data_IF_034142906642
#
_entry.id   IF_034142906642
#
_cell.length_a   1.000
_cell.length_b   1.000
_cell.length_c   1.000
_cell.angle_alpha   90.00
_cell.angle_beta   90.00
_cell.angle_gamma   90.00
#
_symmetry.space_group_name_H-M   'P 1'
#
loop_
_entity.id
_entity.type
_entity.pdbx_description
1 polymer ?
#
# COMPACT_ATOMS: atom_id res chain seq x y z
N UNK A 1 -12.95 -16.35 6.92
CA UNK A 1 -13.44 -15.61 7.07
C UNK A 1 -12.62 -15.21 5.51
N UNK A 2 -13.12 -14.77 4.25
CA UNK A 2 -12.49 -14.32 3.20
C UNK A 2 -13.01 -12.88 2.79
N UNK A 3 -12.11 -12.08 3.20
CA UNK A 3 -12.91 -10.62 3.61
C UNK A 3 -12.80 -10.05 1.90
N UNK A 4 -12.47 -10.50 0.62
CA UNK A 4 -12.33 -10.22 -0.38
C UNK A 4 -12.96 -11.33 -1.57
N UNK A 5 -13.96 -10.84 -2.02
CA UNK A 5 -15.04 -11.50 -2.73
C UNK A 5 -14.94 -11.28 -4.50
N UNK A 6 -14.52 -12.67 -5.25
CA UNK A 6 -14.04 -11.85 -6.42
C UNK A 6 -15.08 -11.63 -7.48
N UNK A 7 -16.00 -10.62 -6.79
CA UNK A 7 -16.58 -9.41 -7.62
C UNK A 7 -16.36 -8.29 -8.04
N UNK A 8 -15.30 -7.65 -7.84
CA UNK A 8 -14.60 -6.89 -7.81
C UNK A 8 -13.21 -6.87 -8.66
N UNK A 9 -13.28 -8.42 -9.47
CA UNK A 9 -11.99 -8.65 -10.26
C UNK A 9 -12.03 -7.76 -11.46
N UNK A 10 -12.66 -7.06 -12.19
CA UNK A 10 -12.92 -5.88 -13.04
C UNK A 10 -12.01 -4.28 -12.50
N UNK A 11 -11.84 -4.59 -11.18
CA UNK A 11 -10.96 -3.37 -11.02
C UNK A 11 -9.85 -3.50 -9.78
N UNK A 12 -8.96 -3.52 -10.15
CA UNK A 12 -7.92 -3.90 -9.19
C UNK A 12 -8.43 -2.93 -7.63
N UNK A 13 -8.14 -3.38 -6.93
CA UNK A 13 -7.88 -2.82 -5.65
C UNK A 13 -6.64 -2.63 -4.79
N UNK A 14 -6.08 -2.07 -4.16
CA UNK A 14 -4.81 -2.34 -3.05
C UNK A 14 -4.92 -1.21 -1.86
N UNK A 15 -4.15 -1.56 -1.38
CA UNK A 15 -4.13 -0.96 0.26
C UNK A 15 -2.40 -1.02 0.91
N UNK A 16 -2.42 0.49 1.14
CA UNK A 16 -0.89 0.91 1.66
C UNK A 16 -1.61 0.24 3.36
N UNK A 17 0.07 -0.40 3.96
CA UNK A 17 0.11 -0.48 5.09
C UNK A 17 1.50 -0.38 5.65
N UNK A 18 1.10 0.46 7.02
CA UNK A 18 2.71 0.38 7.24
C UNK A 18 3.94 -0.71 7.07
N UNK A 19 5.10 -0.39 6.35
CA UNK A 19 5.61 -1.20 6.03
C UNK A 19 6.66 -1.96 7.71
N UNK A 20 7.07 -3.08 7.67
CA UNK A 20 7.42 -3.93 8.47
C UNK A 20 8.89 -3.23 8.80
N UNK A 21 9.46 -2.75 10.01
CA UNK A 21 10.29 -1.63 10.32
C UNK A 21 10.07 -2.74 11.88
N UNK A 22 11.35 -3.42 12.07
CA UNK A 22 11.76 -3.79 13.33
C UNK A 22 12.24 -3.06 14.72
N UNK A 23 12.34 -1.39 14.31
CA UNK A 23 12.68 -0.78 15.09
C UNK A 23 11.70 0.03 15.88
N UNK A 24 10.32 -0.06 15.11
CA UNK A 24 9.27 0.65 15.50
C UNK A 24 8.75 -0.31 16.52
N UNK A 25 8.05 0.88 17.54
CA UNK A 25 7.23 0.59 18.33
C UNK A 25 6.32 -0.51 18.29
N UNK A 26 5.54 -0.17 17.21
CA UNK A 26 4.35 -1.09 16.96
C UNK A 26 4.69 -2.41 15.99
N UNK A 27 5.59 -3.05 16.12
CA UNK A 27 5.80 -3.99 15.50
C UNK A 27 5.18 -4.52 15.02
N UNK A 28 4.78 -5.72 16.28
CA UNK A 28 3.69 -6.35 16.65
C UNK A 28 2.62 -6.34 15.90
N UNK A 29 2.06 -4.83 16.11
CA UNK A 29 0.46 -4.70 15.35
C UNK A 29 0.66 -4.61 13.55
N UNK A 30 1.78 -4.15 13.42
CA UNK A 30 2.27 -4.07 11.93
C UNK A 30 1.93 -5.32 11.55
N UNK A 31 2.71 -6.38 12.07
CA UNK A 31 2.75 -7.77 11.36
C UNK A 31 1.76 -8.32 11.32
N UNK A 32 0.25 -8.58 12.58
CA UNK A 32 -0.59 -8.73 12.60
C UNK A 32 -1.41 -8.24 11.40
N UNK A 33 -1.56 -6.48 11.16
CA UNK A 33 -2.22 -6.03 10.37
C UNK A 33 -1.84 -6.83 8.89
N UNK A 34 -0.60 -6.84 8.44
CA UNK A 34 -0.29 -7.77 7.18
C UNK A 34 -0.61 -8.95 7.38
N UNK A 35 -0.71 -9.62 8.23
CA UNK A 35 -1.01 -11.24 7.82
C UNK A 35 -2.97 -11.43 7.82
N UNK A 36 -3.16 -10.43 8.66
CA UNK A 36 -4.46 -10.27 8.36
C UNK A 36 -5.18 -9.80 6.78
N UNK A 37 -4.44 -9.05 6.23
CA UNK A 37 -4.54 -8.57 4.75
C UNK A 37 -4.04 -9.70 3.92
N UNK A 38 -2.63 -10.63 4.15
CA UNK A 38 -2.64 -11.82 3.34
C UNK A 38 -3.37 -12.81 3.55
N UNK A 39 -4.07 -13.30 4.77
CA UNK A 39 -5.26 -13.98 4.70
C UNK A 39 -6.27 -13.67 4.16
N UNK A 40 -6.59 -12.45 4.02
CA UNK A 40 -7.90 -11.42 3.33
C UNK A 40 -7.57 -12.46 1.65
N UNK A 41 -6.47 -12.23 1.32
CA UNK A 41 -6.06 -12.70 -0.39
C UNK A 41 -5.35 -11.53 -1.11
N UNK A 42 -4.85 -10.36 -0.29
CA UNK A 42 -4.23 -9.56 -0.77
C UNK A 42 -2.84 -10.13 -0.97
N UNK A 43 -2.06 -9.85 -2.16
CA UNK A 43 -0.64 -9.78 -2.42
C UNK A 43 0.12 -8.43 -1.82
N UNK A 44 1.50 -8.85 -2.05
CA UNK A 44 2.73 -7.53 -2.01
C UNK A 44 2.87 -7.27 -3.38
N UNK A 45 2.69 -6.42 -3.80
CA UNK A 45 2.76 -5.69 -5.39
C UNK A 45 4.33 -5.45 -5.60
N UNK A 46 5.07 -5.71 -4.59
CA UNK A 46 6.35 -5.09 -4.67
C UNK A 46 7.15 -3.85 -4.80
N UNK A 47 6.04 -2.93 -4.19
CA UNK A 47 6.11 -1.56 -4.08
C UNK A 47 6.41 -1.15 -2.53
N UNK A 48 6.87 0.10 -2.06
CA UNK A 48 6.67 0.68 -1.35
C UNK A 48 6.61 2.46 -1.19
N UNK A 49 5.62 2.81 -0.70
CA UNK A 49 5.73 4.57 -0.57
C UNK A 49 5.74 5.15 0.71
N UNK A 50 7.01 5.84 0.58
CA UNK A 50 7.11 6.78 2.22
C UNK A 50 5.88 7.56 1.69
N UNK A 51 5.29 8.30 2.42
CA UNK A 51 4.56 9.04 3.31
C UNK A 51 4.88 9.85 4.00
N UNK A 52 6.24 11.38 4.19
CA UNK A 52 6.81 11.55 5.10
C UNK A 52 7.59 10.74 6.02
N UNK A 53 7.26 10.65 6.87
CA UNK A 53 8.55 9.97 7.57
C UNK A 53 8.22 8.48 7.52
N UNK A 54 7.17 7.90 7.32
CA UNK A 54 6.71 6.58 7.28
C UNK A 54 6.40 5.96 5.89
N UNK A 55 7.16 4.62 6.09
CA UNK A 55 7.35 3.69 4.60
C UNK A 55 6.11 2.94 4.65
N UNK A 56 5.53 3.06 3.46
CA UNK A 56 3.94 1.69 3.42
C UNK A 56 4.52 0.85 2.43
N UNK A 57 3.76 -0.77 2.66
CA UNK A 57 3.89 -1.61 2.20
C UNK A 57 3.02 -1.44 1.01
N UNK A 58 2.65 -2.04 -0.68
CA UNK A 58 1.54 -1.89 -1.38
C UNK A 58 1.24 -3.27 -1.23
N UNK A 59 -0.30 -3.57 -0.61
CA UNK A 59 -0.70 -5.18 -1.12
C UNK A 59 -2.23 -4.56 -2.32
N UNK A 60 -2.35 -5.38 -2.61
CA UNK A 60 -3.41 -5.68 -3.79
C UNK A 60 -4.14 -7.19 -4.33
N UNK A 61 -5.10 -6.76 -4.96
CA UNK A 61 -5.19 -7.75 -5.93
C UNK A 61 -5.86 -7.66 -7.39
N UNK A 62 -6.44 -8.26 -8.18
CA UNK A 62 -6.14 -8.12 -9.70
C UNK A 62 -5.81 -7.46 -11.05
N UNK A 63 -4.26 -7.33 -10.23
CA UNK A 63 -3.22 -7.43 -11.24
C UNK A 63 -1.87 -6.42 -11.14
N UNK A 64 -1.02 -6.17 -11.52
CA UNK A 64 0.12 -5.16 -10.88
C UNK A 64 -0.58 -3.69 -11.39
N UNK A 65 -0.83 -2.90 -10.34
CA UNK A 65 -0.81 -1.36 -10.10
C UNK A 65 0.31 -0.66 -10.38
N UNK A 66 0.69 -0.36 -11.34
CA UNK A 66 1.91 0.81 -11.93
C UNK A 66 1.91 1.57 -10.76
N UNK A 67 3.34 2.15 -10.10
CA UNK A 67 3.86 3.02 -8.99
C UNK A 67 3.32 4.37 -9.57
N UNK A 68 3.01 4.32 -10.69
CA UNK A 68 2.86 5.97 -11.58
C UNK A 68 1.16 5.76 -11.47
N UNK A 69 0.23 4.57 -11.38
CA UNK A 69 -0.85 4.72 -11.16
C UNK A 69 -1.39 5.41 -9.82
N UNK A 70 -0.41 4.11 -8.98
CA UNK A 70 -0.59 4.99 -7.60
C UNK A 70 -0.44 6.51 -7.45
N UNK A 71 0.46 6.96 -7.62
CA UNK A 71 0.91 8.21 -7.16
C UNK A 71 -0.12 9.07 -8.20
N UNK A 72 -0.94 8.68 -9.14
CA UNK A 72 -1.73 9.69 -9.85
C UNK A 72 -2.68 9.82 -9.34
N UNK A 73 -3.36 8.68 -8.94
CA UNK A 73 -4.66 8.15 -7.76
C UNK A 73 -4.49 9.16 -6.60
N UNK A 74 -3.11 9.17 -5.74
CA UNK A 74 -3.46 9.75 -4.74
C UNK A 74 -3.23 11.41 -5.12
N UNK A 75 -2.43 11.65 -6.10
CA UNK A 75 -2.56 13.21 -6.96
C UNK A 75 -3.71 13.66 -6.66
N UNK A 76 -4.95 13.03 -7.72
CA UNK A 76 -6.16 13.19 -7.80
C UNK A 76 -6.79 13.69 -6.63
N UNK A 77 -6.97 12.67 -5.10
CA UNK A 77 -7.48 12.16 -3.97
C UNK A 77 -7.21 13.61 -2.91
N UNK A 78 -5.48 13.85 -2.95
CA UNK A 78 -5.35 15.04 -2.09
C UNK A 78 -5.52 16.00 -3.08
N UNK A 79 -5.59 16.55 -4.24
CA UNK A 79 -5.47 17.54 -5.34
C UNK A 79 -4.10 18.07 -5.50
N UNK A 80 -3.76 18.91 -5.99
CA UNK A 80 -2.50 18.82 -6.61
C UNK A 80 -1.84 20.20 -5.73
N UNK A 81 -2.35 20.57 -4.93
CA UNK A 81 -1.90 21.64 -3.85
C UNK A 81 -0.99 21.15 -2.63
N UNK A 82 -2.06 20.23 -2.27
CA UNK A 82 -1.81 19.51 -0.91
C UNK A 82 -0.65 18.24 -1.42
N UNK A 83 -0.74 17.40 -2.48
CA UNK A 83 0.04 16.46 -3.04
C UNK A 83 1.49 16.97 -3.62
N UNK A 84 1.41 18.57 -3.55
CA UNK A 84 2.57 19.14 -3.63
C UNK A 84 3.72 19.40 -2.47
N UNK A 85 2.97 19.66 -1.61
CA UNK A 85 3.85 19.65 0.20
C UNK A 85 3.97 18.27 0.84
N UNK A 86 2.98 16.90 0.10
CA UNK A 86 3.44 15.76 0.65
C UNK A 86 4.35 15.08 0.06
N UNK A 87 5.81 14.60 0.69
CA UNK A 87 6.97 14.13 -0.04
C UNK A 87 6.57 12.45 -0.63
N UNK A 88 6.05 12.28 -0.69
CA UNK A 88 6.01 10.90 -1.89
C UNK A 88 6.85 10.66 -2.81
N UNK A 89 7.32 9.19 -2.31
CA UNK A 89 8.33 8.65 -2.73
C UNK A 89 8.35 7.41 -2.91
N UNK A 90 7.99 6.79 -4.50
CA UNK A 90 8.22 5.25 -4.35
C UNK A 90 9.10 4.83 -4.61
N UNK A 91 9.25 3.62 -3.31
CA UNK A 91 10.59 3.17 -3.39
C UNK A 91 10.39 1.84 -3.67
N UNK A 92 12.10 1.39 -4.42
CA UNK A 92 11.63 0.20 -4.95
C UNK A 92 11.58 -1.19 -3.83
N UNK A 93 10.94 -2.32 -3.76
CA UNK A 93 10.66 -3.13 -3.05
C UNK A 93 12.09 -3.13 -2.27
N UNK A 94 11.70 -3.14 -1.07
CA UNK A 94 13.59 -3.69 -0.04
C UNK A 94 13.90 -5.41 -0.49
N UNK A 95 14.97 -5.66 -0.78
CA UNK A 95 15.52 -7.05 -1.42
C UNK A 95 15.29 -8.15 -0.61
#
# INVERSE_FOLDING_TARGET
MKLFRPRNVRRGFFLAIESLDPAADNYDERVKRRDFYLRGGLLPMGMNVQEGSVVYELLGCGGKVAAEEYSALIAEYLGKTVFRDVTMRILPPEK
#
